data_IF_856569807110
#
_entry.id   IF_856569807110
#
_cell.length_a   1.000
_cell.length_b   1.000
_cell.length_c   1.000
_cell.angle_alpha   90.00
_cell.angle_beta   90.00
_cell.angle_gamma   90.00
#
_symmetry.space_group_name_H-M   'P 1'
#
loop_
_entity.id
_entity.type
_entity.pdbx_description
1 polymer ?
#
# COMPACT_ATOMS: atom_id res chain seq x y z
N UNK A 1 2.75 -12.75 8.54
CA UNK A 1 3.36 -12.79 7.04
C UNK A 1 3.48 -11.58 6.81
N UNK A 2 4.60 -11.10 6.16
CA UNK A 2 4.98 -9.63 5.90
C UNK A 2 4.43 -9.55 4.45
N UNK A 3 2.99 -8.33 3.96
CA UNK A 3 2.59 -8.03 2.90
C UNK A 3 3.99 -6.58 2.21
N UNK A 4 3.84 -6.87 0.82
CA UNK A 4 4.26 -5.55 0.03
C UNK A 4 3.59 -5.46 -1.08
N UNK A 5 3.55 -3.99 -1.74
CA UNK A 5 2.78 -3.53 -3.00
C UNK A 5 3.58 -4.00 -3.94
N UNK A 6 3.29 -4.66 -5.10
CA UNK A 6 4.02 -5.11 -6.51
C UNK A 6 2.99 -4.57 -7.02
N UNK A 7 3.85 -4.15 -7.97
CA UNK A 7 3.25 -3.36 -9.18
C UNK A 7 3.74 -3.88 -10.66
N UNK A 8 3.00 -4.78 -11.55
CA UNK A 8 3.53 -5.73 -12.54
C UNK A 8 4.63 -6.47 -12.53
N UNK A 9 4.56 -7.50 -11.19
CA UNK A 9 5.40 -8.17 -10.62
C UNK A 9 7.14 -7.41 -9.82
N UNK A 10 6.68 -6.31 -10.19
CA UNK A 10 7.99 -5.63 -9.22
C UNK A 10 7.35 -4.95 -8.15
N UNK A 11 8.17 -4.98 -7.11
CA UNK A 11 8.04 -4.45 -5.65
C UNK A 11 8.52 -3.49 -5.22
N UNK A 12 7.30 -2.52 -5.36
CA UNK A 12 7.42 -1.08 -4.99
C UNK A 12 7.88 -0.68 -3.89
N UNK A 13 7.11 -1.41 -2.67
CA UNK A 13 7.48 -0.94 -1.73
C UNK A 13 7.99 -1.86 -0.48
N UNK A 14 8.32 -1.70 0.43
CA UNK A 14 8.98 -2.49 1.51
C UNK A 14 8.02 -3.41 1.99
N UNK A 15 8.51 -4.25 3.18
CA UNK A 15 7.78 -5.41 3.35
C UNK A 15 6.92 -4.66 4.99
N UNK A 16 5.75 -4.66 4.84
CA UNK A 16 4.65 -4.31 6.34
C UNK A 16 4.62 -5.33 6.86
N UNK A 17 3.99 -5.24 8.42
CA UNK A 17 3.64 -6.79 9.04
C UNK A 17 2.21 -6.82 8.26
N UNK A 18 1.45 -5.91 8.06
CA UNK A 18 -0.26 -6.51 7.63
C UNK A 18 -0.28 -5.79 6.23
N UNK A 19 -1.34 -6.24 5.47
CA UNK A 19 -1.71 -6.20 4.37
C UNK A 19 -2.45 -4.51 4.47
N UNK A 20 -2.97 -4.37 5.98
CA UNK A 20 -4.10 -3.12 6.04
C UNK A 20 -3.20 -2.19 6.19
N UNK A 21 -1.55 -1.85 6.41
CA UNK A 21 -0.67 -1.13 6.56
C UNK A 21 -0.42 -0.65 5.11
N UNK A 22 -0.17 -1.96 4.08
CA UNK A 22 0.36 -1.60 2.54
C UNK A 22 -1.10 -0.91 2.07
N UNK A 23 -2.27 -1.09 2.24
CA UNK A 23 -3.47 -0.62 1.31
C UNK A 23 -3.23 0.74 2.01
N UNK A 24 -3.18 1.22 3.87
CA UNK A 24 -3.18 2.91 3.44
C UNK A 24 -1.87 3.75 3.23
N UNK A 25 -0.62 3.07 2.92
CA UNK A 25 0.35 3.22 1.62
C UNK A 25 0.05 4.07 0.60
N UNK A 26 -0.86 2.70 0.20
CA UNK A 26 -1.40 3.04 -1.36
C UNK A 26 -2.13 3.70 -1.47
N UNK A 27 -3.49 3.42 -0.47
CA UNK A 27 -4.06 4.64 -0.54
C UNK A 27 -3.88 6.70 -0.56
N UNK A 28 -2.81 6.44 0.53
CA UNK A 28 -2.15 8.00 0.53
C UNK A 28 -1.12 8.65 -0.69
N UNK A 29 -0.79 7.47 -1.34
CA UNK A 29 0.56 7.35 -2.55
C UNK A 29 -0.85 8.18 -4.11
N UNK A 30 -2.58 7.89 -3.92
CA UNK A 30 -3.18 7.87 -4.67
C UNK A 30 -2.92 6.72 -5.63
N UNK A 31 -2.65 5.46 -5.55
CA UNK A 31 -2.59 3.97 -5.69
C UNK A 31 -3.75 2.96 -6.24
N UNK A 32 -4.64 3.50 -5.05
CA UNK A 32 -6.26 3.31 -4.72
C UNK A 32 -7.21 3.80 -5.48
N UNK A 33 -7.42 3.10 -6.70
CA UNK A 33 -9.25 3.61 -7.48
C UNK A 33 -10.15 3.30 -6.73
N UNK A 34 -10.51 4.25 -6.63
CA UNK A 34 -12.13 3.85 -5.85
C UNK A 34 -12.81 3.54 -7.30
N UNK A 35 -13.55 2.05 -7.36
CA UNK A 35 -13.99 1.46 -7.94
C UNK A 35 -15.68 1.54 -7.75
N UNK A 36 -16.13 3.04 -8.44
CA UNK A 36 -17.55 2.78 -8.56
C UNK A 36 -17.90 1.52 -9.47
N UNK A 37 -18.35 0.45 -8.12
CA UNK A 37 -18.76 -0.41 -9.12
C UNK A 37 -20.73 -0.36 -9.90
N UNK A 38 -20.08 -0.26 -10.65
CA UNK A 38 -21.89 -0.34 -11.35
C UNK A 38 -22.56 -1.71 -10.64
N UNK A 39 -23.51 -1.77 -10.12
CA UNK A 39 -24.68 -2.75 -9.83
C UNK A 39 -24.21 -3.76 -9.10
N UNK A 40 -23.98 -3.40 -7.73
CA UNK A 40 -24.92 -4.13 -7.11
C UNK A 40 -24.60 -3.45 -5.22
N UNK A 41 -25.77 -3.41 -4.54
CA UNK A 41 -25.54 -3.08 -3.34
C UNK A 41 -24.49 -3.40 -2.02
N UNK A 42 -23.22 -3.21 -2.53
CA UNK A 42 -21.94 -2.88 -1.79
C UNK A 42 -21.11 -1.71 -1.84
N UNK A 43 -20.45 -1.56 -0.77
CA UNK A 43 -20.33 0.06 -0.81
C UNK A 43 -18.77 -0.03 -1.64
N UNK A 44 -18.37 1.10 -2.28
CA UNK A 44 -16.92 0.76 -2.73
C UNK A 44 -15.86 0.77 -2.05
N UNK A 45 -15.52 -0.61 -2.38
CA UNK A 45 -14.24 -1.25 -1.78
C UNK A 45 -13.39 -0.45 -2.41
N UNK A 46 -12.62 0.30 -2.21
CA UNK A 46 -11.14 0.98 -2.52
C UNK A 46 -10.78 -0.37 -2.83
N UNK A 47 -10.14 -0.12 -4.44
CA UNK A 47 -9.22 -1.56 -4.62
C UNK A 47 -8.09 -0.90 -5.57
N UNK A 48 -7.26 -1.07 -5.40
CA UNK A 48 -5.94 -0.89 -6.31
C UNK A 48 -6.24 -1.39 -7.90
N UNK A 49 -5.28 0.15 -8.87
CA UNK A 49 -5.62 -0.22 -10.03
C UNK A 49 -5.09 -1.34 -10.34
N UNK A 50 -4.95 -1.71 -11.77
CA UNK A 50 -5.29 -3.01 -12.39
C UNK A 50 -3.15 -3.38 -12.39
N UNK A 51 -2.61 -2.45 -12.27
CA UNK A 51 -1.08 -2.49 -12.52
C UNK A 51 -0.67 -2.72 -10.77
N UNK A 52 -1.70 -2.83 -9.90
CA UNK A 52 -0.97 -2.68 -8.21
C UNK A 52 -1.66 -4.01 -8.01
N UNK A 53 -0.84 -4.62 -7.02
CA UNK A 53 -1.23 -5.88 -6.09
C UNK A 53 -1.03 -5.83 -4.72
N UNK A 54 -1.13 -6.12 -3.77
CA UNK A 54 -0.97 -6.65 -2.48
C UNK A 54 -0.49 -8.61 -2.07
N UNK A 55 0.29 -8.50 -2.17
CA UNK A 55 1.15 -9.46 -2.31
C UNK A 55 1.70 -10.52 -1.11
N UNK A 56 1.58 -11.32 0.13
CA UNK A 56 2.59 -11.51 0.86
C UNK A 56 3.41 -12.08 0.21
N UNK A 57 5.10 -11.48 1.07
CA UNK A 57 6.25 -10.77 0.37
C UNK A 57 7.49 -12.33 1.51
N UNK A 58 8.15 -12.46 1.21
CA UNK A 58 9.32 -13.07 2.07
C UNK A 58 9.83 -12.06 2.64
N UNK A 59 10.21 -11.59 4.30
CA UNK A 59 10.42 -10.30 4.95
C UNK A 59 12.25 -10.62 4.44
N UNK A 60 12.84 -9.97 4.29
CA UNK A 60 14.16 -9.88 3.77
C UNK A 60 14.98 -9.49 5.05
N UNK A 61 16.21 -10.45 4.88
CA UNK A 61 16.89 -10.80 6.40
C UNK A 61 17.14 -9.34 6.67
N UNK A 62 17.37 -8.10 5.65
CA UNK A 62 17.92 -6.92 6.35
C UNK A 62 16.76 -5.58 6.67
N UNK A 63 15.50 -6.21 6.38
CA UNK A 63 14.36 -5.61 6.06
C UNK A 63 13.53 -5.63 7.56
N UNK A 64 12.87 -4.45 8.02
CA UNK A 64 12.26 -4.68 9.35
C UNK A 64 11.07 -3.96 9.12
N UNK A 65 9.87 -5.12 9.27
CA UNK A 65 8.64 -4.40 9.17
C UNK A 65 7.95 -3.32 9.81
N UNK A 66 8.43 -3.41 11.11
CA UNK A 66 7.54 -2.30 12.19
C UNK A 66 8.66 -1.36 11.88
N UNK A 67 10.04 -1.30 11.20
CA UNK A 67 10.41 -0.04 10.83
C UNK A 67 10.23 0.46 9.48
N UNK A 68 9.83 -0.42 8.60
CA UNK A 68 9.38 0.31 7.40
C UNK A 68 7.54 0.79 7.46
N UNK A 69 7.30 0.16 8.38
CA UNK A 69 5.89 1.08 9.14
C UNK A 69 6.26 2.61 9.48
N UNK A 70 7.02 2.66 10.24
CA UNK A 70 7.40 3.95 10.75
C UNK A 70 7.84 4.92 10.05
N UNK A 71 8.97 4.32 9.23
CA UNK A 71 8.93 5.13 8.14
C UNK A 71 8.59 5.84 7.17
N UNK A 72 7.50 4.75 6.39
CA UNK A 72 6.73 5.04 5.76
C UNK A 72 5.47 5.94 6.40
N UNK A 73 4.81 6.45 7.17
CA UNK A 73 4.01 6.99 7.90
C UNK A 73 4.75 8.27 7.92
N UNK A 74 6.42 8.57 8.04
CA UNK A 74 6.54 9.77 8.62
C UNK A 74 7.30 10.53 6.88
N UNK A 75 7.29 9.56 6.23
CA UNK A 75 7.75 10.14 4.75
C UNK A 75 6.25 10.36 4.15
N UNK A 76 5.08 9.65 4.43
CA UNK A 76 3.91 9.94 4.20
C UNK A 76 3.38 11.18 4.65
N UNK A 77 4.08 11.80 5.94
CA UNK A 77 3.68 12.96 6.74
C UNK A 77 4.28 13.83 6.18
N UNK A 78 5.76 13.79 6.02
CA UNK A 78 6.44 14.94 4.77
C UNK A 78 6.58 15.36 3.25
N UNK A 79 6.00 14.60 3.04
CA UNK A 79 4.87 14.42 1.08
C UNK A 79 3.97 15.29 1.64
N UNK A 80 3.05 15.26 2.40
CA UNK A 80 1.95 15.97 2.30
C UNK A 80 2.13 17.33 3.12
N UNK A 81 3.50 17.92 3.81
CA UNK A 81 3.99 18.84 3.71
C UNK A 81 4.08 19.78 3.08
N UNK A 82 5.04 18.96 2.26
CA UNK A 82 6.10 19.24 0.80
C UNK A 82 4.90 19.59 -0.39
N UNK A 83 3.91 19.37 -0.50
CA UNK A 83 2.79 19.36 -1.94
C UNK A 83 2.10 20.54 -1.32
N UNK A 84 2.03 21.18 -0.09
CA UNK A 84 1.39 22.33 0.02
C UNK A 84 1.60 24.00 -0.23
#
# INVERSE_FOLDING_TARGET
MPYALFSNDAKLSKAYPTAADVWKIAQKSGLVVDVVSGQDNTAPRPVLDHDYEIRPCQLEPHEDPARNKADAEREAQTELQLAS
#
